data_IF_572185097670
#
_entry.id   IF_572185097670
#
_cell.length_a   1.000
_cell.length_b   1.000
_cell.length_c   1.000
_cell.angle_alpha   90.00
_cell.angle_beta   90.00
_cell.angle_gamma   90.00
#
_symmetry.space_group_name_H-M   'P 1'
#
loop_
_entity.id
_entity.type
_entity.pdbx_description
1 polymer ?
#
# COMPACT_ATOMS: atom_id res chain seq x y z
N UNK A 1 -2.56 18.55 -9.80
CA UNK A 1 -3.74 18.09 -10.02
C UNK A 1 -4.34 17.04 -8.93
N UNK A 2 -5.21 17.32 -8.44
CA UNK A 2 -5.49 16.19 -7.35
C UNK A 2 -6.63 15.24 -7.90
N UNK A 3 -6.99 13.87 -7.83
CA UNK A 3 -7.68 12.98 -8.51
C UNK A 3 -8.31 11.99 -7.65
N UNK A 4 -9.86 11.47 -8.00
CA UNK A 4 -9.82 10.15 -6.98
C UNK A 4 -9.64 9.03 -7.21
N UNK A 5 -9.37 7.84 -6.65
CA UNK A 5 -8.08 6.96 -7.02
C UNK A 5 -9.31 5.75 -7.81
N UNK A 6 -10.22 6.17 -7.84
CA UNK A 6 -11.05 6.17 -8.75
C UNK A 6 -11.12 5.83 -10.10
N UNK A 7 -10.41 7.30 -10.59
CA UNK A 7 -10.40 8.11 -11.70
C UNK A 7 -9.34 7.27 -12.27
N UNK A 8 -9.19 6.08 -12.42
CA UNK A 8 -8.19 5.39 -13.17
C UNK A 8 -7.17 6.33 -13.79
N UNK A 9 -8.39 6.50 -15.09
CA UNK A 9 -7.64 6.81 -16.80
C UNK A 9 -6.84 8.28 -16.73
N UNK A 10 -7.21 9.35 -15.44
CA UNK A 10 -6.27 10.43 -15.27
C UNK A 10 -5.34 9.96 -14.26
N UNK A 11 -5.00 8.66 -13.56
CA UNK A 11 -3.79 8.39 -12.66
C UNK A 11 -2.88 7.85 -13.79
N UNK A 12 -1.60 9.04 -14.35
CA UNK A 12 -0.79 8.62 -14.69
C UNK A 12 0.59 8.31 -14.22
N UNK A 13 1.84 8.52 -15.28
CA UNK A 13 3.69 8.72 -14.38
C UNK A 13 3.64 9.51 -13.52
N UNK A 14 2.54 10.59 -13.58
CA UNK A 14 2.92 11.64 -12.48
C UNK A 14 2.35 11.53 -11.26
N UNK A 15 1.92 10.43 -11.00
CA UNK A 15 1.21 10.39 -9.50
C UNK A 15 2.01 8.87 -8.28
N UNK A 16 3.13 8.65 -9.26
CA UNK A 16 3.99 8.00 -8.53
C UNK A 16 3.38 6.40 -8.72
N UNK A 17 3.97 5.25 -8.28
CA UNK A 17 4.02 3.73 -8.21
C UNK A 17 2.81 3.15 -7.70
N UNK A 18 2.58 3.14 -6.41
CA UNK A 18 1.57 3.19 -5.48
C UNK A 18 0.43 3.40 -5.95
N UNK A 19 0.27 4.73 -6.14
CA UNK A 19 -0.80 5.75 -6.66
C UNK A 19 -1.51 4.96 -8.05
N UNK A 20 -0.36 4.08 -8.74
CA UNK A 20 -0.81 3.53 -10.49
C UNK A 20 -1.03 2.17 -10.12
N UNK A 21 -0.17 1.47 -8.94
CA UNK A 21 -0.59 0.00 -8.63
C UNK A 21 -2.10 -0.11 -8.26
N UNK A 22 -2.54 0.54 -7.75
CA UNK A 22 -3.81 0.72 -7.22
C UNK A 22 -4.84 1.20 -7.93
N UNK A 23 -4.32 2.42 -8.81
CA UNK A 23 -5.38 2.79 -10.09
C UNK A 23 -5.70 1.49 -10.57
N UNK A 24 -4.90 0.37 -10.93
CA UNK A 24 -4.91 -0.33 -12.08
C UNK A 24 -6.06 -1.51 -11.67
N UNK A 25 -5.51 -2.22 -9.98
CA UNK A 25 -6.03 -3.00 -9.11
C UNK A 25 -7.78 -2.22 -8.94
N UNK A 26 -8.09 -1.27 -8.96
CA UNK A 26 -9.58 -0.83 -8.87
C UNK A 26 -10.04 -1.02 -10.21
N UNK A 27 -9.48 -0.50 -11.19
CA UNK A 27 -10.18 -0.70 -12.66
C UNK A 27 -10.55 -1.86 -12.62
N UNK A 28 -9.38 -2.57 -12.74
CA UNK A 28 -9.55 -4.37 -12.54
C UNK A 28 -11.01 -4.79 -11.55
N UNK A 29 -11.27 -3.70 -10.68
CA UNK A 29 -12.40 -4.57 -9.81
C UNK A 29 -11.71 -5.35 -8.40
N UNK A 30 -10.71 -5.11 -8.05
CA UNK A 30 -9.98 -5.13 -6.68
C UNK A 30 -10.57 -4.43 -5.95
N UNK A 31 -10.83 -4.98 -4.98
CA UNK A 31 -11.37 -3.85 -3.74
C UNK A 31 -10.12 -3.09 -2.84
N UNK A 32 -10.17 -1.81 -3.37
CA UNK A 32 -9.06 -0.66 -2.33
C UNK A 32 -9.74 0.14 -1.46
N UNK A 33 -9.33 0.70 -0.36
CA UNK A 33 -9.49 1.61 0.12
C UNK A 33 -10.01 3.22 -0.61
N UNK A 34 -11.12 3.60 -0.47
CA UNK A 34 -11.15 5.28 -1.46
C UNK A 34 -10.33 6.13 -0.79
N UNK A 35 -9.72 6.84 -1.59
CA UNK A 35 -8.75 8.05 -1.71
C UNK A 35 -8.58 8.56 -2.80
N UNK A 36 -7.86 9.65 -2.66
CA UNK A 36 -7.47 10.69 -3.50
C UNK A 36 -6.02 10.77 -3.80
N UNK A 37 -5.43 11.11 -4.68
CA UNK A 37 -4.18 11.32 -5.38
C UNK A 37 -3.62 12.18 -6.30
N UNK A 38 -2.18 13.33 -5.11
CA UNK A 38 -2.13 14.10 -6.01
C UNK A 38 -0.84 14.21 -6.80
N UNK A 39 -0.46 14.40 -7.67
CA UNK A 39 0.70 14.70 -8.43
C UNK A 39 1.85 15.31 -8.38
N UNK A 40 2.91 14.89 -8.48
CA UNK A 40 4.22 15.66 -8.73
C UNK A 40 4.11 17.16 -8.57
N UNK A 41 3.10 17.87 -9.09
CA UNK A 41 3.13 19.26 -9.24
C UNK A 41 3.45 20.16 -7.67
N UNK A 42 2.60 19.49 -6.97
CA UNK A 42 2.93 20.30 -5.52
C UNK A 42 3.82 19.51 -4.88
N UNK A 43 4.37 18.53 -4.60
CA UNK A 43 5.71 18.05 -4.34
C UNK A 43 6.44 19.56 -5.07
N UNK A 44 6.94 19.30 -5.65
CA UNK A 44 7.75 20.66 -6.27
C UNK A 44 7.56 22.05 -6.16
N UNK A 45 6.28 22.30 -5.77
CA UNK A 45 5.87 23.98 -5.07
C UNK A 45 6.24 23.57 -3.80
N UNK A 46 5.92 23.14 -3.01
CA UNK A 46 6.47 22.64 -1.81
C UNK A 46 8.05 22.80 -1.30
N UNK A 47 8.78 22.01 -2.45
CA UNK A 47 10.17 22.41 -2.17
C UNK A 47 10.79 23.52 -2.82
N UNK A 48 10.20 24.47 -3.38
CA UNK A 48 10.15 25.84 -3.65
C UNK A 48 9.57 26.46 -2.84
N UNK A 49 8.76 26.46 -2.48
CA UNK A 49 7.99 27.48 -1.22
C UNK A 49 8.93 27.38 0.31
N UNK A 50 8.52 25.82 0.61
CA UNK A 50 9.49 24.91 2.01
C UNK A 50 7.93 24.61 2.87
N UNK A 51 6.82 25.07 2.33
CA UNK A 51 5.34 24.63 2.56
C UNK A 51 4.57 24.46 1.64
N UNK A 52 2.98 23.93 2.04
CA UNK A 52 2.19 23.59 1.11
C UNK A 52 1.02 24.95 1.09
N UNK A 53 1.20 25.20 -0.59
CA UNK A 53 0.23 26.03 -0.88
C UNK A 53 -1.20 26.31 -0.36
N UNK A 54 -1.62 27.60 0.28
CA UNK A 54 -2.81 27.71 0.49
C UNK A 54 -4.04 26.69 -0.41
N UNK A 55 -4.18 27.16 -1.71
CA UNK A 55 -5.04 26.42 -2.55
C UNK A 55 -4.65 25.35 -2.76
N UNK A 56 -3.91 24.41 -2.60
CA UNK A 56 -3.39 23.12 -2.52
C UNK A 56 -4.26 22.66 -1.60
N UNK A 57 -3.96 23.03 -0.13
CA UNK A 57 -4.65 22.57 1.36
C UNK A 57 -6.05 22.68 1.07
N UNK A 58 -6.96 23.49 0.47
CA UNK A 58 -7.92 23.45 0.51
C UNK A 58 -8.75 23.01 -0.55
N UNK A 59 -7.73 22.45 -1.82
CA UNK A 59 -8.01 21.35 -2.27
C UNK A 59 -7.98 20.12 -2.21
N UNK A 60 -7.29 19.64 -1.41
CA UNK A 60 -7.01 18.37 -0.88
C UNK A 60 -8.44 18.21 0.21
N UNK A 61 -8.44 19.35 1.40
CA UNK A 61 -9.42 19.29 2.22
C UNK A 61 -10.60 18.69 1.51
N UNK A 62 -11.69 19.65 0.37
CA UNK A 62 -12.48 19.70 -0.24
C UNK A 62 -12.80 18.32 -1.00
N UNK A 63 -11.68 17.62 -1.49
CA UNK A 63 -11.81 16.08 -1.91
C UNK A 63 -12.03 15.09 -0.56
N UNK A 64 -11.22 15.41 0.41
CA UNK A 64 -11.64 14.23 1.93
C UNK A 64 -12.84 14.66 2.47
N UNK A 65 -14.23 15.89 1.82
CA UNK A 65 -15.30 15.72 2.34
C UNK A 65 -16.14 14.58 1.73
N UNK A 66 -15.36 13.49 0.58
CA UNK A 66 -15.55 12.54 0.38
C UNK A 66 -15.28 11.15 0.73
N UNK A 67 -14.02 11.19 2.20
CA UNK A 67 -13.46 10.28 1.92
C UNK A 67 -13.58 10.28 3.06
N UNK A 68 -14.09 9.07 4.13
CA UNK A 68 -14.04 9.21 5.26
C UNK A 68 -12.69 9.10 5.91
N UNK A 69 -12.83 9.90 7.28
CA UNK A 69 -11.32 9.18 7.89
C UNK A 69 -11.46 8.25 9.10
N UNK A 70 -10.23 7.93 9.71
CA UNK A 70 -9.07 8.77 9.90
C UNK A 70 -8.62 8.42 8.50
N UNK A 71 -7.46 9.16 8.28
CA UNK A 71 -6.61 8.83 6.71
C UNK A 71 -4.82 8.04 7.16
N UNK A 72 -5.20 7.32 6.26
CA UNK A 72 -3.39 6.92 5.61
C UNK A 72 -3.02 8.38 4.88
N UNK A 73 -2.00 8.50 4.93
CA UNK A 73 -0.95 9.86 3.95
C UNK A 73 0.04 9.17 3.65
N UNK A 74 0.50 8.73 2.60
CA UNK A 74 1.47 7.78 1.89
C UNK A 74 1.93 8.88 0.73
N UNK A 75 3.33 8.47 0.86
CA UNK A 75 4.13 8.77 -0.14
C UNK A 75 3.61 7.72 -0.99
N UNK A 76 4.21 8.32 -2.45
CA UNK A 76 4.21 7.44 -3.83
C UNK A 76 4.55 7.94 -5.11
N UNK A 77 6.07 7.42 -4.80
CA UNK A 77 7.04 8.24 -5.83
C UNK A 77 7.57 7.55 -6.79
N UNK A 78 8.20 8.02 -7.95
CA UNK A 78 8.40 7.57 -9.17
C UNK A 78 9.45 6.81 -9.38
N UNK A 79 10.41 6.49 -7.89
CA UNK A 79 11.31 5.28 -7.48
C UNK A 79 11.30 4.66 -7.10
N UNK A 80 10.09 4.11 -6.11
CA UNK A 80 9.81 3.12 -5.19
C UNK A 80 10.03 1.82 -5.18
N UNK A 81 9.80 1.31 -7.03
CA UNK A 81 9.77 -0.05 -7.27
C UNK A 81 10.78 -0.13 -8.59
N UNK A 82 11.70 0.72 -8.72
CA UNK A 82 12.59 0.55 -9.85
C UNK A 82 13.91 -0.23 -9.20
N UNK A 83 13.90 -0.98 -10.29
CA UNK A 83 15.07 -2.23 -10.10
C UNK A 83 16.33 -2.26 -9.89
N UNK A 84 16.79 -0.53 -10.45
CA UNK A 84 18.33 -0.18 -10.15
C UNK A 84 18.80 0.56 -8.74
N UNK A 85 17.39 1.17 -8.33
CA UNK A 85 17.66 1.57 -6.44
C UNK A 85 16.20 1.46 -5.88
N UNK A 86 16.12 0.34 -5.13
CA UNK A 86 14.94 0.22 -4.21
C UNK A 86 14.83 1.24 -3.20
N UNK A 87 13.90 2.62 -3.22
CA UNK A 87 13.61 3.26 -2.32
C UNK A 87 12.35 2.54 -1.18
N UNK A 88 12.12 1.51 -1.47
CA UNK A 88 11.02 0.46 -0.62
C UNK A 88 11.28 0.93 0.72
N UNK A 89 10.16 1.05 1.50
CA UNK A 89 10.29 1.18 2.46
C UNK A 89 10.97 2.50 3.32
N UNK A 90 11.47 3.46 2.56
CA UNK A 90 12.41 4.57 2.80
C UNK A 90 11.63 6.35 3.19
N UNK A 91 10.36 6.02 2.45
CA UNK A 91 9.68 7.28 2.54
C UNK A 91 8.39 6.83 3.64
N UNK A 92 7.76 8.08 4.47
CA UNK A 92 7.26 8.43 5.34
C UNK A 92 5.78 7.91 4.78
N UNK A 93 4.79 7.04 5.83
CA UNK A 93 3.43 6.91 5.87
C UNK A 93 2.87 7.29 7.33
N UNK A 94 2.09 8.03 7.34
CA UNK A 94 1.22 8.71 8.66
C UNK A 94 -0.23 7.82 8.53
N UNK A 95 -0.15 6.71 9.55
CA UNK A 95 -1.47 6.41 9.82
C UNK A 95 -2.48 6.76 10.52
N UNK A 96 -3.86 6.54 10.45
CA UNK A 96 -4.35 7.23 11.93
C UNK A 96 -4.70 8.62 11.48
N UNK A 97 -3.96 9.30 10.70
CA UNK A 97 -4.29 11.16 10.42
C UNK A 97 -5.68 11.09 10.88
N UNK A 98 -6.55 12.10 11.68
CA UNK A 98 -7.82 13.12 11.90
C UNK A 98 -7.26 13.84 11.17
N UNK A 99 -8.79 14.27 10.21
CA UNK A 99 -8.65 14.97 9.46
C UNK A 99 -7.98 16.44 9.50
N UNK A 100 -8.03 17.20 10.86
CA UNK A 100 -7.78 18.43 11.46
C UNK A 100 -6.00 18.41 10.96
N UNK A 101 -5.11 17.11 11.15
CA UNK A 101 -3.50 16.57 11.13
C UNK A 101 -3.55 16.58 9.30
N UNK A 102 -4.22 16.63 8.68
CA UNK A 102 -3.83 15.93 7.47
C UNK A 102 -2.56 17.14 6.70
N UNK A 103 -2.65 18.22 7.05
CA UNK A 103 -1.59 18.96 6.53
C UNK A 103 -0.63 18.80 7.18
N UNK A 104 -0.22 18.89 8.42
CA UNK A 104 0.78 18.43 8.97
C UNK A 104 1.69 17.45 9.10
N UNK A 105 0.61 15.90 8.08
CA UNK A 105 0.68 14.98 8.11
C UNK A 105 1.29 14.90 6.39
N UNK A 106 0.71 15.56 5.60
CA UNK A 106 1.59 15.87 4.10
C UNK A 106 2.50 16.67 4.12
N UNK A 107 2.98 17.31 4.92
CA UNK A 107 4.64 18.36 5.62
C UNK A 107 5.36 17.01 5.63
N UNK A 108 5.31 16.10 6.57
CA UNK A 108 6.04 15.32 7.14
C UNK A 108 6.01 13.87 5.84
N UNK A 109 5.31 13.72 5.00
CA UNK A 109 5.25 12.57 3.69
C UNK A 109 6.57 13.35 2.96
N UNK A 110 6.27 14.88 2.89
CA UNK A 110 7.08 15.60 1.53
C UNK A 110 8.26 15.35 2.21
N UNK A 111 8.43 16.00 3.50
CA UNK A 111 9.88 16.28 4.24
C UNK A 111 10.74 14.64 3.75
N UNK A 112 10.06 13.42 3.92
CA UNK A 112 10.88 12.31 3.88
C UNK A 112 11.13 12.19 2.84
N UNK A 113 10.86 12.68 1.93
CA UNK A 113 11.63 12.75 0.62
C UNK A 113 12.88 13.50 -0.06
N UNK A 114 12.97 14.42 1.07
CA UNK A 114 13.77 15.22 0.76
C UNK A 114 15.45 14.78 1.53
N UNK A 115 14.85 14.48 2.94
CA UNK A 115 15.94 13.90 3.44
C UNK A 115 15.79 11.86 3.56
N UNK A 116 15.61 10.81 2.51
CA UNK A 116 15.28 9.50 2.36
C UNK A 116 16.59 9.54 3.40
N UNK A 117 16.11 8.21 4.47
CA UNK A 117 16.71 7.50 5.45
C UNK A 117 18.63 7.07 4.50
N UNK A 118 19.40 7.24 4.79
CA UNK A 118 20.49 7.15 4.30
C UNK A 118 21.10 7.70 2.84
N UNK A 119 20.48 8.33 2.33
CA UNK A 119 20.70 9.02 0.90
C UNK A 119 20.67 9.91 1.05
N UNK A 120 21.67 10.92 0.19
CA UNK A 120 21.97 12.41 -0.32
C UNK A 120 20.65 12.89 -1.02
N UNK A 121 20.04 13.92 -0.92
CA UNK A 121 19.34 14.40 -1.65
C UNK A 121 19.68 14.31 -2.87
N UNK A 122 18.40 13.31 -3.62
CA UNK A 122 18.20 13.01 -5.30
C UNK A 122 17.18 13.40 -5.79
N UNK A 123 17.27 14.69 -6.54
CA UNK A 123 16.71 15.79 -7.56
C UNK A 123 15.71 15.00 -8.17
N UNK A 124 16.26 13.07 -8.68
CA UNK A 124 15.41 12.95 -9.83
C UNK A 124 13.80 12.27 -9.06
N UNK A 125 14.08 12.13 -7.49
CA UNK A 125 12.85 11.83 -6.76
C UNK A 125 11.54 12.66 -6.86
N UNK A 126 10.84 11.89 -7.43
CA UNK A 126 9.36 12.61 -7.68
C UNK A 126 8.32 12.18 -6.33
N UNK A 127 7.73 13.47 -5.43
CA UNK A 127 6.69 12.63 -4.80
C UNK A 127 5.35 12.84 -5.50
N UNK A 128 4.71 11.76 -5.18
CA UNK A 128 2.74 11.74 -5.28
C UNK A 128 2.29 11.56 -3.99
N UNK A 129 1.10 12.13 -3.72
CA UNK A 129 0.37 12.13 -1.87
C UNK A 129 -0.35 11.24 -2.58
N UNK A 130 -0.68 10.13 -1.79
CA UNK A 130 -1.92 9.17 -1.48
C UNK A 130 -2.49 9.45 -0.50
N UNK A 131 -3.91 9.70 -0.39
CA UNK A 131 -4.59 10.11 1.23
C UNK A 131 -5.39 8.83 0.72
N UNK A 132 -5.96 7.73 1.69
CA UNK A 132 -6.66 6.63 1.63
C UNK A 132 -7.58 6.85 3.38
N UNK A 133 -8.84 6.09 2.74
CA UNK A 133 -9.33 6.08 4.57
C UNK A 133 -8.79 5.02 5.21
N UNK A 134 -8.63 4.87 6.20
CA UNK A 134 -8.15 4.19 7.15
C UNK A 134 -9.33 2.75 7.36
N UNK A 135 -9.15 1.74 6.73
CA UNK A 135 -10.67 0.77 7.38
C UNK A 135 -9.97 -0.02 8.54
N UNK A 136 -10.70 -0.54 9.47
CA UNK A 136 -10.71 -1.12 10.41
C UNK A 136 -9.94 -2.60 9.61
N UNK A 137 -9.38 -3.35 10.28
CA UNK A 137 -8.75 -4.59 10.20
C UNK A 137 -9.32 -5.53 11.14
N UNK A 138 -9.38 -6.70 11.44
CA UNK A 138 -9.82 -7.84 12.02
C UNK A 138 -8.35 -8.62 11.94
N UNK A 139 -8.19 -8.47 10.77
CA UNK A 139 -7.00 -9.55 10.08
C UNK A 139 -6.18 -8.58 9.06
N UNK A 140 -4.91 -8.16 9.02
CA UNK A 140 -3.96 -7.57 8.23
C UNK A 140 -2.63 -8.36 7.64
N UNK A 141 -2.13 -8.05 7.32
CA UNK A 141 -0.92 -9.14 6.42
C UNK A 141 -0.28 -8.57 5.19
N UNK A 142 0.78 -9.81 4.80
CA UNK A 142 0.87 -9.50 3.68
C UNK A 142 0.98 -10.81 2.90
N UNK A 143 0.95 -10.98 1.76
CA UNK A 143 0.99 -11.78 0.71
C UNK A 143 2.38 -11.80 -0.05
N UNK A 144 3.14 -12.94 -0.77
CA UNK A 144 3.75 -13.09 -1.52
C UNK A 144 3.24 -14.24 -2.39
N UNK A 145 2.98 -14.20 -3.53
CA UNK A 145 2.81 -14.68 -4.88
C UNK A 145 3.62 -15.66 -5.16
N UNK A 146 4.72 -15.73 -5.03
CA UNK A 146 6.03 -16.56 -5.26
C UNK A 146 6.49 -17.10 -3.98
N UNK A 147 6.69 -18.28 -3.78
CA UNK A 147 7.73 -18.86 -2.31
C UNK A 147 8.72 -18.96 -2.52
N UNK A 148 9.39 -18.18 -2.00
CA UNK A 148 11.00 -17.58 -2.10
C UNK A 148 11.68 -19.02 -1.33
N UNK A 149 10.94 -19.37 -0.47
CA UNK A 149 12.06 -20.27 0.29
C UNK A 149 11.74 -21.47 -0.61
N UNK A 150 10.87 -21.99 -0.99
CA UNK A 150 10.33 -23.07 -1.67
C UNK A 150 10.64 -23.28 -3.10
N UNK A 151 11.03 -21.92 -3.12
CA UNK A 151 11.42 -21.58 -4.86
C UNK A 151 10.46 -21.85 -6.07
N UNK A 152 8.80 -21.63 -5.44
CA UNK A 152 7.57 -22.52 -6.26
C UNK A 152 6.68 -21.13 -6.61
N UNK A 153 6.49 -21.26 -7.62
CA UNK A 153 5.25 -20.41 -8.08
C UNK A 153 3.98 -20.93 -8.16
N UNK A 154 3.83 -21.83 -7.23
CA UNK A 154 2.47 -22.59 -7.19
C UNK A 154 2.01 -22.35 -6.12
N UNK A 155 2.44 -21.98 -5.23
CA UNK A 155 1.53 -21.42 -4.04
C UNK A 155 2.05 -19.64 -3.89
N UNK A 156 1.03 -19.41 -2.65
CA UNK A 156 1.07 -18.11 -2.38
C UNK A 156 1.76 -18.73 -0.82
N UNK A 157 2.66 -17.66 -0.13
CA UNK A 157 2.32 -17.25 1.51
C UNK A 157 2.31 -16.05 1.83
N UNK A 158 1.39 -16.33 2.97
CA UNK A 158 1.02 -14.99 3.67
C UNK A 158 1.62 -15.08 5.29
N UNK A 159 1.48 -13.82 5.35
CA UNK A 159 2.54 -13.72 6.30
C UNK A 159 0.89 -12.63 7.19
N UNK A 160 0.78 -13.00 8.30
CA UNK A 160 -0.64 -12.06 9.15
C UNK A 160 -0.81 -12.15 10.58
N UNK A 161 -1.60 -10.75 11.25
CA UNK A 161 -1.73 -10.51 12.73
C UNK A 161 -2.49 -9.77 12.81
N UNK A 162 -3.74 -10.13 13.80
CA UNK A 162 -5.06 -9.70 13.95
C UNK A 162 -4.47 -7.93 14.45
N UNK A 163 -5.75 -6.94 14.05
CA UNK A 163 -5.46 -5.91 13.98
C UNK A 163 -4.76 -5.05 12.77
N UNK A 164 -4.19 -3.84 12.78
CA UNK A 164 -3.98 -3.10 11.93
C UNK A 164 -2.43 -3.87 11.23
N UNK A 165 -2.42 -3.05 10.07
CA UNK A 165 -0.68 -3.78 9.26
C UNK A 165 0.43 -3.22 9.84
N UNK A 166 0.24 -1.86 10.77
CA UNK A 166 1.69 -1.30 11.14
C UNK A 166 2.37 -2.10 11.70
N UNK A 167 2.12 -2.91 12.82
CA UNK A 167 2.57 -4.00 13.62
C UNK A 167 3.53 -5.08 12.93
N UNK A 168 3.10 -5.37 11.62
CA UNK A 168 4.18 -6.25 10.52
C UNK A 168 5.17 -5.82 10.74
N UNK A 169 5.02 -4.20 9.64
CA UNK A 169 5.99 -3.64 9.65
C UNK A 169 7.22 -3.00 10.50
N UNK A 170 6.85 -2.45 11.34
CA UNK A 170 7.55 -3.01 12.36
C UNK A 170 8.75 -3.72 13.36
N UNK A 171 8.47 -5.00 12.82
CA UNK A 171 9.07 -6.19 13.25
C UNK A 171 9.06 -6.47 14.81
N UNK A 172 7.90 -6.13 15.58
CA UNK A 172 8.13 -6.00 16.81
C UNK A 172 6.78 -7.33 17.43
N UNK A 173 6.82 -7.98 15.90
CA UNK A 173 5.25 -8.93 16.88
C UNK A 173 5.77 -10.21 15.46
N UNK A 174 6.01 -11.53 15.84
CA UNK A 174 6.15 -12.71 14.79
C UNK A 174 4.90 -13.46 14.54
N UNK A 175 4.36 -12.67 12.91
CA UNK A 175 3.44 -13.22 12.91
C UNK A 175 3.01 -14.72 12.22
N UNK A 176 1.59 -14.69 12.20
CA UNK A 176 1.20 -16.15 11.89
C UNK A 176 1.81 -15.69 10.16
N UNK A 177 2.05 -17.86 10.15
CA UNK A 177 2.56 -17.93 8.40
C UNK A 177 1.59 -18.76 8.08
N UNK A 178 1.51 -18.40 6.93
CA UNK A 178 0.57 -20.06 6.11
C UNK A 178 0.83 -19.93 4.52
N UNK A 179 1.26 -21.29 3.91
CA UNK A 179 1.35 -21.33 2.71
C UNK A 179 0.02 -21.95 1.81
N UNK A 180 -0.41 -21.95 0.97
CA UNK A 180 -1.70 -22.48 0.18
C UNK A 180 -0.94 -22.28 -1.40
N UNK A 181 -1.07 -24.12 -1.53
CA UNK A 181 -0.91 -23.92 -3.51
C UNK A 181 -2.06 -23.71 -4.19
N UNK A 182 -1.91 -22.67 -5.10
CA UNK A 182 -2.82 -21.88 -5.77
C UNK A 182 -3.65 -22.71 -6.59
N UNK A 183 -3.44 -23.92 -6.78
CA UNK A 183 -4.26 -24.74 -7.82
C UNK A 183 -5.91 -25.57 -6.70
N UNK A 184 -5.64 -25.40 -6.00
CA UNK A 184 -6.27 -26.55 -5.01
C UNK A 184 -6.71 -25.80 -3.77
N UNK A 185 -6.01 -24.63 -2.66
CA UNK A 185 -6.41 -24.00 -2.11
C UNK A 185 -5.99 -24.77 -0.85
N UNK A 186 -5.19 -25.92 -0.99
CA UNK A 186 -4.77 -26.64 0.38
C UNK A 186 -3.69 -25.96 0.93
N UNK A 187 -3.91 -25.72 2.15
CA UNK A 187 -2.57 -25.79 3.14
C UNK A 187 -1.35 -26.32 3.42
N UNK A 188 -0.17 -25.88 2.71
CA UNK A 188 0.88 -26.49 2.79
C UNK A 188 1.15 -26.50 4.14
N UNK A 189 1.48 -25.42 4.26
CA UNK A 189 1.88 -25.04 5.86
C UNK A 189 1.02 -24.11 6.83
N UNK A 190 1.29 -24.31 8.39
CA UNK A 190 0.59 -22.96 8.86
C UNK A 190 1.56 -22.95 10.10
N UNK A 191 2.10 -21.76 10.50
CA UNK A 191 3.00 -21.79 11.53
C UNK A 191 1.95 -20.46 12.53
N UNK A 192 2.07 -20.98 13.75
CA UNK A 192 1.35 -19.79 14.83
C UNK A 192 2.45 -18.88 14.81
N UNK A 193 1.83 -17.84 14.87
CA UNK A 193 2.67 -16.24 15.50
C UNK A 193 2.41 -16.37 16.74
N UNK A 194 3.01 -15.18 17.51
CA UNK A 194 2.70 -14.90 18.61
C UNK A 194 1.37 -14.81 19.28
N UNK A 195 0.75 -14.28 18.60
CA UNK A 195 -1.23 -13.51 18.80
C UNK A 195 -1.69 -15.22 17.73
N UNK A 196 -2.75 -15.41 19.03
CA UNK A 196 -3.75 -16.53 17.80
C UNK A 196 -5.10 -16.27 17.59
N UNK A 197 -4.41 -16.47 15.92
CA UNK A 197 -5.31 -15.92 14.83
C UNK A 197 -6.33 -17.23 13.92
N UNK A 198 -7.02 -17.47 13.72
CA UNK A 198 -7.80 -18.44 12.90
C UNK A 198 -8.20 -17.83 11.78
N UNK A 199 -7.18 -18.44 10.52
CA UNK A 199 -8.24 -18.30 9.50
C UNK A 199 -9.15 -19.83 9.35
N UNK A 200 -10.78 -18.90 9.41
CA UNK A 200 -11.28 -19.91 8.46
C UNK A 200 -11.53 -20.16 7.33
N UNK A 201 -12.30 -21.61 6.53
CA UNK A 201 -11.69 -21.48 5.25
C UNK A 201 -12.16 -20.57 4.45
N UNK A 202 -13.13 -19.43 5.16
CA UNK A 202 -13.75 -18.19 4.13
C UNK A 202 -12.71 -17.03 3.44
N UNK A 203 -12.07 -17.00 4.74
CA UNK A 203 -10.93 -15.88 4.70
C UNK A 203 -9.73 -16.94 3.94
N UNK A 204 -9.47 -17.91 3.83
CA UNK A 204 -8.28 -18.20 3.24
C UNK A 204 -8.58 -18.05 2.12
N UNK A 205 -9.67 -18.85 1.21
CA UNK A 205 -10.02 -18.86 -0.09
C UNK A 205 -10.40 -17.11 -0.44
N UNK A 206 -10.39 -16.54 0.50
CA UNK A 206 -10.69 -14.76 0.19
C UNK A 206 -8.91 -14.30 -0.08
N UNK A 207 -8.17 -14.68 0.88
CA UNK A 207 -6.50 -14.34 0.73
C UNK A 207 -6.37 -15.18 -0.70
N UNK A 208 -6.57 -16.34 -1.05
CA UNK A 208 -6.04 -17.36 -2.30
C UNK A 208 -6.30 -16.22 -3.69
N UNK A 209 -7.88 -15.68 -3.57
CA UNK A 209 -8.41 -15.82 -4.33
C UNK A 209 -7.96 -14.57 -5.02
N UNK A 210 -7.90 -13.31 -4.40
CA UNK A 210 -7.01 -12.19 -4.48
C UNK A 210 -5.95 -12.09 -4.75
N UNK A 211 -4.83 -12.41 -3.72
CA UNK A 211 -3.47 -12.90 -4.18
C UNK A 211 -3.16 -13.42 -5.83
N UNK A 212 -3.86 -14.61 -6.00
CA UNK A 212 -4.15 -14.87 -7.86
C UNK A 212 -4.30 -14.02 -9.11
N UNK A 213 -5.67 -13.18 -8.24
CA UNK A 213 -5.99 -12.24 -9.27
C UNK A 213 -5.37 -11.08 -9.39
N UNK A 214 -4.45 -10.63 -8.19
CA UNK A 214 -3.89 -9.61 -8.40
C UNK A 214 -2.14 -9.66 -9.15
N UNK A 215 -1.35 -11.38 -9.07
CA UNK A 215 -1.01 -11.54 -9.58
C UNK A 215 -0.87 -11.88 -11.17
N UNK A 216 -2.53 -12.21 -11.89
CA UNK A 216 -2.73 -12.12 -12.64
C UNK A 216 -2.88 -10.83 -13.81
N UNK A 217 -3.33 -9.57 -12.92
CA UNK A 217 -3.71 -8.71 -13.27
C UNK A 217 -1.84 -7.89 -13.71
N UNK A 218 -1.41 -8.11 -12.95
CA UNK A 218 0.01 -7.96 -13.04
C UNK A 218 0.78 -8.22 -13.85
N UNK A 219 0.64 -9.83 -14.31
CA UNK A 219 1.55 -10.98 -15.25
C UNK A 219 3.10 -11.13 -14.46
N UNK A 220 3.25 -10.78 -13.20
CA UNK A 220 4.28 -11.17 -12.22
C UNK A 220 4.00 -11.41 -10.83
N UNK A 221 4.88 -12.27 -10.58
CA UNK A 221 4.61 -12.46 -8.75
C UNK A 221 4.70 -11.14 -8.18
N UNK A 222 3.94 -11.05 -7.25
CA UNK A 222 3.43 -9.77 -6.00
C UNK A 222 3.93 -9.86 -4.56
N UNK A 223 4.33 -8.52 -4.04
CA UNK A 223 3.76 -8.49 -2.65
C UNK A 223 2.92 -7.60 -2.45
N UNK A 224 2.11 -8.20 -1.40
CA UNK A 224 0.97 -7.42 -1.63
C UNK A 224 0.30 -7.17 -0.21
N UNK A 225 0.35 -5.55 0.15
CA UNK A 225 -0.07 -6.06 1.40
C UNK A 225 -1.62 -5.90 1.59
N UNK A 226 -2.29 -5.87 2.49
CA UNK A 226 -3.68 -6.35 2.77
C UNK A 226 -4.31 -6.48 3.95
N UNK A 227 -5.78 -6.31 4.26
CA UNK A 227 -6.57 -6.34 5.19
C UNK A 227 -7.79 -7.16 4.79
N UNK A 228 -8.34 -7.95 6.15
CA UNK A 228 -9.74 -7.74 5.95
C UNK A 228 -10.70 -7.49 6.84
N UNK A 229 -11.47 -6.91 7.12
CA UNK A 229 -12.58 -6.57 7.46
C UNK A 229 -14.55 -7.47 7.39
N UNK A 230 -14.52 -7.86 8.17
CA UNK A 230 -15.76 -8.75 7.88
C UNK A 230 -15.93 -9.66 6.85
N UNK A 231 -14.61 -10.32 6.62
CA UNK A 231 -14.63 -11.12 5.55
C UNK A 231 -14.19 -10.34 3.96
N UNK A 232 -14.63 -8.87 4.29
CA UNK A 232 -13.99 -8.37 2.66
C UNK A 232 -12.12 -8.11 2.64
N UNK A 233 -11.85 -8.52 1.76
CA UNK A 233 -10.44 -8.47 1.33
C UNK A 233 -10.52 -6.97 0.91
N UNK A 234 -9.62 -6.17 1.12
CA UNK A 234 -8.95 -4.73 0.68
C UNK A 234 -7.54 -4.85 0.25
N UNK A 235 -7.01 -4.81 -1.07
CA UNK A 235 -5.57 -4.50 -0.94
C UNK A 235 -5.28 -2.92 -0.77
N UNK A 236 -4.18 -2.80 0.06
CA UNK A 236 -3.35 -1.92 0.37
C UNK A 236 -2.35 -1.47 -0.19
N UNK A 237 -1.91 -1.88 -1.07
CA UNK A 237 -0.37 -1.90 -2.27
C UNK A 237 -0.14 -3.20 -2.80
N UNK A 238 0.72 -2.96 -3.45
CA UNK A 238 0.65 -4.49 -4.64
C UNK A 238 2.17 -3.87 -5.49
N UNK A 239 2.80 -4.61 -5.53
CA UNK A 239 4.18 -4.38 -6.21
C UNK A 239 4.78 -5.34 -6.76
N UNK A 240 6.15 -5.58 -7.76
CA UNK A 240 6.84 -6.83 -8.17
C UNK A 240 7.46 -7.45 -7.14
N UNK A 241 7.57 -8.45 -7.27
CA UNK A 241 8.72 -9.43 -6.17
C UNK A 241 10.15 -9.14 -7.19
N UNK A 242 10.65 -8.48 -7.11
CA UNK A 242 12.27 -8.16 -7.35
C UNK A 242 13.74 -9.14 -7.42
N UNK A 243 13.48 -9.50 -6.16
CA UNK A 243 14.46 -10.66 -5.35
C UNK A 243 14.45 -12.17 -5.75
N UNK A 244 13.81 -12.39 -7.37
CA UNK A 244 13.68 -13.71 -7.78
C UNK A 244 15.02 -13.87 -7.73
#
# INVERSE_FOLDING_TARGET
>A
MIFNLEETKRIGNSCGNKARSLSILTNEGVQIPIGIVADFTHYYDYLKIGRLTTHFLKDILRCLDTVPGPYAVRSSANVEDSSRRSYAGQFKTKLNVPRSRVEEAICEVYDSARNPKGFSYNPEVLMGLLIQQMIPSDISGVIFTYDIVNQSSDSIVAEFLPGECERLVSGKTNPSMIILEKSTGKTLLFERGQESISLDGQKKMQILNNATRIEGIFKSPQDIEFLLNSNKFYCLQSRDITSL
#
